data_IF_387317387775
#
_entry.id   IF_387317387775
#
_cell.length_a   1.000
_cell.length_b   1.000
_cell.length_c   1.000
_cell.angle_alpha   90.00
_cell.angle_beta   90.00
_cell.angle_gamma   90.00
#
_symmetry.space_group_name_H-M   'P 1'
#
loop_
_entity.id
_entity.type
_entity.pdbx_description
1 polymer ?
#
# COMPACT_ATOMS: atom_id res chain seq x y z
N UNK A 1 -10.26 -8.09 -25.36
CA UNK A 1 -10.36 -6.82 -24.31
C UNK A 1 -9.69 -6.49 -23.29
N UNK A 2 -8.06 -6.56 -23.14
CA UNK A 2 -7.67 -6.12 -22.54
C UNK A 2 -7.62 -5.29 -21.22
N UNK A 3 -8.22 -5.98 -20.05
CA UNK A 3 -8.72 -5.09 -19.00
C UNK A 3 -7.64 -4.49 -18.04
N UNK A 4 -6.11 -3.92 -19.05
CA UNK A 4 -4.77 -3.06 -18.53
C UNK A 4 -5.87 -1.71 -17.97
N UNK A 5 -6.05 -2.28 -16.35
CA UNK A 5 -6.42 -1.05 -15.84
C UNK A 5 -5.18 -0.89 -14.88
N UNK A 6 -4.21 -0.82 -15.15
CA UNK A 6 -2.63 -0.27 -14.86
C UNK A 6 -3.42 1.06 -14.12
N UNK A 7 -3.77 0.91 -12.50
CA UNK A 7 -3.59 2.48 -12.08
C UNK A 7 -2.47 2.58 -11.93
N UNK A 8 -1.69 3.98 -12.75
CA UNK A 8 -0.54 4.86 -12.44
C UNK A 8 -0.44 6.02 -11.60
N UNK A 9 -0.34 5.52 -10.64
CA UNK A 9 -0.45 6.98 -9.76
C UNK A 9 1.01 7.43 -10.02
N UNK A 10 0.97 8.85 -10.02
CA UNK A 10 2.04 9.67 -9.91
C UNK A 10 3.22 9.70 -8.44
N UNK A 11 2.39 9.22 -6.96
CA UNK A 11 3.34 8.90 -6.19
C UNK A 11 1.61 8.16 -5.03
N UNK A 12 2.20 7.36 -4.27
CA UNK A 12 1.75 7.14 -2.82
C UNK A 12 2.11 7.28 -1.81
N UNK A 13 1.07 7.88 -0.88
CA UNK A 13 1.55 7.96 0.53
C UNK A 13 0.05 7.22 1.34
N UNK A 14 0.63 7.28 2.43
CA UNK A 14 0.23 6.24 4.09
C UNK A 14 -0.07 7.34 4.51
N UNK A 15 -0.96 6.82 4.88
CA UNK A 15 -1.85 7.51 6.77
C UNK A 15 -2.19 6.62 7.45
N UNK A 16 -2.40 6.36 8.88
CA UNK A 16 -2.73 5.90 10.03
C UNK A 16 -3.56 6.38 11.35
N UNK A 17 -4.52 5.79 11.57
CA UNK A 17 -5.12 6.24 12.59
C UNK A 17 -4.47 6.27 14.12
N UNK A 18 -3.73 5.76 13.91
CA UNK A 18 -2.47 5.68 15.04
C UNK A 18 -3.20 6.96 15.88
N UNK A 19 -3.06 6.68 17.09
CA UNK A 19 -3.09 7.87 18.27
C UNK A 19 -1.27 8.12 19.02
N UNK A 20 -0.73 9.13 19.18
CA UNK A 20 0.27 9.34 19.90
C UNK A 20 1.42 8.77 19.22
N UNK A 21 1.39 8.37 18.24
CA UNK A 21 2.55 7.93 17.34
C UNK A 21 2.81 6.47 17.41
N UNK A 22 1.71 5.81 18.39
CA UNK A 22 1.92 4.61 18.52
C UNK A 22 1.54 3.53 17.61
N UNK A 23 1.96 3.07 16.71
CA UNK A 23 1.47 2.34 15.58
C UNK A 23 0.48 0.99 15.88
N UNK A 24 0.86 0.42 16.89
CA UNK A 24 -0.54 -0.67 17.44
C UNK A 24 -1.49 -0.21 17.89
N UNK A 25 -1.66 0.93 17.90
CA UNK A 25 -3.49 1.39 17.96
C UNK A 25 -3.92 1.37 17.25
N UNK A 26 -3.27 1.49 15.99
CA UNK A 26 -4.00 1.78 14.31
C UNK A 26 -5.35 0.44 14.74
N UNK A 27 -6.39 1.01 13.71
CA UNK A 27 -6.73 0.04 13.57
C UNK A 27 -7.27 -0.21 11.93
N UNK A 28 -6.54 0.84 10.78
CA UNK A 28 -6.66 0.92 9.98
C UNK A 28 -5.58 1.72 9.30
N UNK A 29 -5.23 1.49 8.21
CA UNK A 29 -4.17 1.75 7.29
C UNK A 29 -4.64 2.30 5.99
N UNK A 30 -5.13 3.70 5.59
CA UNK A 30 -4.71 4.51 4.53
C UNK A 30 -3.89 4.30 3.18
N UNK A 31 -4.29 3.65 2.12
CA UNK A 31 -3.11 3.68 1.07
C UNK A 31 -4.08 4.75 -0.18
N UNK A 32 -2.78 6.01 -0.32
CA UNK A 32 -3.61 7.59 -1.07
C UNK A 32 -2.70 7.04 -2.23
N UNK A 33 -3.86 6.91 -3.28
CA UNK A 33 -3.02 7.15 -4.45
C UNK A 33 -3.13 8.35 -4.90
N UNK A 34 -2.12 9.16 -5.80
CA UNK A 34 -2.74 10.31 -6.28
C UNK A 34 -1.89 10.45 -7.49
N UNK A 35 -2.81 10.83 -8.38
CA UNK A 35 -3.09 10.56 -10.05
C UNK A 35 -2.21 12.09 -10.05
N UNK A 36 -1.87 11.81 -11.30
CA UNK A 36 -0.90 13.15 -12.49
C UNK A 36 -1.92 14.41 -12.48
N UNK A 37 -2.82 14.07 -12.04
CA UNK A 37 -3.92 15.55 -12.21
C UNK A 37 -4.33 16.00 -10.69
N UNK A 38 -3.81 15.62 -9.61
CA UNK A 38 -3.69 15.78 -8.22
C UNK A 38 -4.78 15.17 -7.86
N UNK A 39 -5.55 14.51 -8.63
CA UNK A 39 -6.82 13.65 -7.72
C UNK A 39 -6.21 12.79 -6.54
N UNK A 40 -7.33 12.90 -5.68
CA UNK A 40 -6.97 11.44 -4.09
C UNK A 40 -7.58 10.69 -4.33
N UNK A 41 -7.02 8.74 -4.30
CA UNK A 41 -8.09 8.35 -4.77
C UNK A 41 -7.65 7.36 -2.56
N UNK A 42 -8.38 7.16 -1.89
CA UNK A 42 -8.33 6.78 -0.53
C UNK A 42 -8.87 5.58 -0.41
N UNK A 43 -7.83 4.80 -0.32
CA UNK A 43 -8.26 3.26 0.34
C UNK A 43 -7.96 2.65 1.58
N UNK A 44 -8.96 2.68 2.49
CA UNK A 44 -9.18 2.33 3.73
C UNK A 44 -8.66 0.65 4.08
N UNK A 45 -7.95 0.53 4.68
CA UNK A 45 -7.35 -0.56 4.68
C UNK A 45 -7.75 -1.38 6.72
N UNK A 46 -8.39 -2.58 6.95
CA UNK A 46 -7.85 -2.90 8.37
C UNK A 46 -6.33 -3.02 8.44
N UNK A 47 -5.71 -3.07 9.60
CA UNK A 47 -4.16 -3.11 9.66
C UNK A 47 -4.24 -4.35 9.11
N UNK A 48 -4.68 -5.66 9.38
CA UNK A 48 -4.62 -6.97 9.10
C UNK A 48 -4.38 -7.61 7.82
N UNK A 49 -5.34 -6.98 6.87
CA UNK A 49 -5.46 -6.98 5.54
C UNK A 49 -4.26 -5.79 4.77
N UNK A 50 -4.11 -4.57 5.46
CA UNK A 50 -2.48 -3.92 5.17
C UNK A 50 -1.56 -4.47 5.45
N UNK A 51 -0.98 -4.92 6.13
CA UNK A 51 -0.11 -5.89 6.19
C UNK A 51 0.08 -7.13 5.10
N UNK A 52 -0.84 -7.83 4.70
CA UNK A 52 -1.34 -8.66 3.51
C UNK A 52 -0.53 -8.08 2.49
N UNK A 53 -1.22 -7.14 2.40
CA UNK A 53 -1.26 -6.14 0.71
C UNK A 53 0.49 -5.58 0.76
N UNK A 54 0.90 -5.37 1.76
CA UNK A 54 1.81 -4.61 2.29
C UNK A 54 3.25 -5.41 1.70
N UNK A 55 3.06 -6.77 2.06
CA UNK A 55 3.49 -8.28 2.25
C UNK A 55 4.05 -8.49 0.34
N UNK A 56 2.83 -8.53 -0.31
CA UNK A 56 2.83 -8.76 -1.15
C UNK A 56 3.39 -7.61 -2.25
N UNK A 57 3.27 -6.65 -1.56
CA UNK A 57 3.70 -5.27 -2.69
C UNK A 57 5.44 -5.50 -2.56
N UNK A 58 5.95 -5.80 -0.81
CA UNK A 58 7.10 -6.54 -0.92
C UNK A 58 8.07 -7.35 -1.74
N UNK A 59 7.06 -8.36 -1.49
CA UNK A 59 7.34 -9.48 -2.41
C UNK A 59 7.74 -9.54 -3.40
N UNK A 60 6.44 -8.72 -4.46
CA UNK A 60 6.70 -8.49 -5.92
C UNK A 60 7.51 -7.83 -6.31
N UNK A 61 7.94 -6.94 -5.35
CA UNK A 61 8.93 -5.67 -5.39
C UNK A 61 10.69 -6.18 -5.76
N UNK A 62 10.77 -7.20 -4.43
CA UNK A 62 11.89 -8.48 -4.11
C UNK A 62 12.25 -8.99 -5.39
N UNK A 63 10.96 -10.21 -6.17
CA UNK A 63 10.91 -10.41 -7.16
C UNK A 63 11.38 -10.26 -8.00
N UNK A 64 10.79 -9.05 -8.60
CA UNK A 64 11.58 -8.15 -9.41
C UNK A 64 12.89 -7.50 -9.62
N UNK A 65 13.02 -7.40 -8.54
CA UNK A 65 14.65 -7.42 -8.43
C UNK A 65 15.47 -8.28 -8.33
N UNK A 66 15.11 -9.88 -8.01
CA UNK A 66 15.89 -11.09 -7.83
C UNK A 66 16.00 -11.08 -6.42
N UNK A 67 15.68 -10.17 -5.69
CA UNK A 67 16.28 -10.27 -3.93
C UNK A 67 15.75 -11.82 -3.93
N UNK A 68 16.39 -12.72 -2.93
CA UNK A 68 15.84 -13.69 -2.00
C UNK A 68 14.61 -13.72 -1.08
N UNK A 69 13.64 -14.39 -1.23
CA UNK A 69 12.35 -14.04 -0.83
C UNK A 69 12.69 -14.12 1.00
N UNK A 70 11.60 -13.24 1.45
CA UNK A 70 11.78 -13.03 2.87
C UNK A 70 10.48 -14.20 3.89
N UNK A 71 11.31 -14.12 4.95
CA UNK A 71 10.99 -15.14 6.19
C UNK A 71 9.70 -14.92 6.78
N UNK A 72 9.05 -13.50 6.57
CA UNK A 72 7.33 -13.52 7.23
C UNK A 72 6.40 -13.50 6.43
#
# INVERSE_FOLDING_TARGET
MSNDRTIEPAYFEFATNATDGDITTATHIALITVEGDGTRTTTALAVQDAEVVGKLLIGHADAVAQRPPRDW
#
